data_IF_935000401442
#
_entry.id   IF_935000401442
#
_cell.length_a   1.000
_cell.length_b   1.000
_cell.length_c   1.000
_cell.angle_alpha   90.00
_cell.angle_beta   90.00
_cell.angle_gamma   90.00
#
_symmetry.space_group_name_H-M   'P 1'
#
loop_
_entity.id
_entity.type
_entity.pdbx_description
1 polymer ?
#
# COMPACT_ATOMS: atom_id res chain seq x y z
N UNK A 1 43.49 -62.95 -6.27
CA UNK A 1 41.68 -62.50 -6.44
C UNK A 1 41.78 -61.37 -5.79
N UNK A 2 41.98 -59.82 -7.21
CA UNK A 2 42.18 -58.99 -6.90
C UNK A 2 40.43 -58.20 -6.05
N UNK A 3 39.67 -58.02 -5.11
CA UNK A 3 38.46 -57.58 -4.62
C UNK A 3 38.12 -56.30 -5.12
N UNK A 4 38.34 -55.75 -6.58
CA UNK A 4 38.36 -54.61 -6.22
C UNK A 4 36.45 -53.88 -5.77
N UNK A 5 36.82 -53.16 -4.52
CA UNK A 5 35.81 -52.45 -3.62
C UNK A 5 35.36 -51.21 -4.66
N UNK A 6 34.87 -51.47 -5.10
CA UNK A 6 34.00 -50.07 -6.00
C UNK A 6 33.18 -49.18 -4.78
N UNK A 7 34.01 -48.60 -3.78
CA UNK A 7 33.15 -47.13 -3.63
C UNK A 7 32.68 -46.58 -4.12
N UNK A 8 31.06 -46.81 -4.30
CA UNK A 8 30.36 -45.99 -5.16
C UNK A 8 30.10 -45.15 -4.07
N UNK A 9 31.02 -43.94 -3.74
CA UNK A 9 30.48 -43.17 -3.05
C UNK A 9 29.40 -42.34 -3.66
N UNK A 10 28.40 -42.61 -3.83
CA UNK A 10 27.00 -41.40 -4.03
C UNK A 10 27.21 -40.24 -3.55
N UNK A 11 28.04 -39.80 -3.80
CA UNK A 11 28.17 -38.08 -3.75
C UNK A 11 26.91 -37.77 -3.85
N UNK A 12 25.98 -37.78 -3.07
CA UNK A 12 24.52 -37.50 -2.40
C UNK A 12 24.81 -35.72 -2.77
N UNK A 13 24.83 -35.09 -3.88
CA UNK A 13 24.59 -34.01 -4.40
C UNK A 13 23.36 -33.78 -3.20
N UNK A 14 23.31 -33.38 -2.00
CA UNK A 14 22.46 -32.67 -1.70
C UNK A 14 22.79 -31.40 -1.57
N UNK A 15 21.81 -30.98 -3.01
CA UNK A 15 21.52 -29.43 -3.26
C UNK A 15 20.75 -29.20 -2.59
N UNK A 16 21.78 -28.60 -1.17
CA UNK A 16 20.31 -27.78 -0.06
C UNK A 16 20.10 -26.70 -0.76
N UNK A 17 18.63 -26.85 -1.16
CA UNK A 17 17.92 -25.89 -1.70
C UNK A 17 17.97 -25.03 -0.37
N UNK A 18 19.05 -24.23 0.12
CA UNK A 18 18.85 -23.11 0.88
C UNK A 18 17.47 -22.05 0.57
N UNK A 19 16.21 -22.77 0.72
CA UNK A 19 15.21 -21.83 0.86
C UNK A 19 15.28 -21.33 1.96
N UNK A 20 16.11 -20.39 2.01
CA UNK A 20 16.27 -18.57 2.32
C UNK A 20 14.77 -18.66 3.04
N UNK A 21 14.03 -18.66 4.46
CA UNK A 21 12.92 -18.06 4.56
C UNK A 21 13.00 -16.76 4.87
N UNK A 22 12.40 -15.54 4.21
CA UNK A 22 12.37 -14.51 4.75
C UNK A 22 12.06 -14.17 6.18
N UNK A 23 13.21 -13.65 7.16
CA UNK A 23 13.01 -13.19 8.06
C UNK A 23 12.94 -11.28 8.29
N UNK A 24 11.98 -11.74 9.40
CA UNK A 24 11.48 -10.21 9.17
C UNK A 24 12.16 -9.73 9.83
N UNK A 25 12.67 -8.03 9.71
CA UNK A 25 13.33 -7.29 10.56
C UNK A 25 14.96 -7.24 10.11
N UNK A 26 15.08 -8.57 9.17
CA UNK A 26 16.60 -9.01 8.65
C UNK A 26 16.63 -8.29 6.98
N UNK A 27 15.95 -9.54 6.16
CA UNK A 27 15.81 -9.12 5.11
C UNK A 27 14.27 -7.99 4.68
N UNK A 28 13.84 -7.52 5.65
CA UNK A 28 12.60 -6.33 5.31
C UNK A 28 12.34 -5.76 6.47
N UNK A 29 11.95 -4.33 6.75
CA UNK A 29 11.02 -3.89 7.54
C UNK A 29 10.21 -3.32 7.52
N UNK A 30 9.30 -3.60 8.23
CA UNK A 30 7.53 -2.83 8.24
C UNK A 30 8.04 -1.43 7.91
N UNK A 31 7.39 -0.43 7.05
CA UNK A 31 7.08 0.86 6.65
C UNK A 31 6.24 1.57 8.08
N UNK A 32 6.85 2.64 8.78
CA UNK A 32 5.79 3.09 9.80
C UNK A 32 4.58 3.73 9.07
N UNK A 33 4.76 3.74 7.29
CA UNK A 33 3.68 4.69 6.64
C UNK A 33 2.62 3.82 6.72
N UNK A 34 1.54 4.51 6.76
CA UNK A 34 0.01 3.57 6.91
C UNK A 34 -0.77 4.07 5.14
N UNK A 35 -1.04 3.62 4.23
CA UNK A 35 -2.00 3.70 3.11
C UNK A 35 -3.51 3.55 3.24
N UNK A 36 -4.34 4.59 3.60
CA UNK A 36 -5.42 4.51 3.15
C UNK A 36 -5.73 4.56 1.26
N UNK A 37 -6.67 3.20 0.84
CA UNK A 37 -7.00 3.09 -0.49
C UNK A 37 -8.31 2.96 -0.14
N UNK A 38 -8.90 3.77 -1.04
CA UNK A 38 -10.30 3.28 -1.08
C UNK A 38 -10.90 3.65 -2.66
N UNK A 39 -11.04 2.38 -3.15
CA UNK A 39 -11.11 2.07 -3.94
C UNK A 39 -13.15 2.35 -4.41
N UNK A 40 -13.26 3.46 -5.70
CA UNK A 40 -14.67 4.10 -5.88
C UNK A 40 -15.37 3.71 -7.62
N UNK A 41 -15.96 2.91 -8.02
CA UNK A 41 -16.69 2.96 -9.33
C UNK A 41 -17.56 3.99 -9.39
N UNK A 42 -16.85 4.92 -10.27
CA UNK A 42 -17.94 6.01 -10.94
C UNK A 42 -18.43 6.04 -12.50
N UNK A 43 -19.53 6.63 -12.43
CA UNK A 43 -20.10 6.54 -13.84
C UNK A 43 -19.05 7.33 -14.81
N UNK A 44 -18.53 6.53 -15.95
CA UNK A 44 -17.04 7.17 -16.66
C UNK A 44 -18.05 8.68 -17.56
N UNK A 45 -18.96 8.48 -17.85
CA UNK A 45 -19.88 9.84 -17.79
C UNK A 45 -19.73 10.89 -16.77
N UNK A 46 -19.25 10.71 -15.76
CA UNK A 46 -19.64 11.71 -14.32
C UNK A 46 -18.17 11.55 -13.66
N UNK A 47 -17.54 10.98 -14.27
CA UNK A 47 -15.67 11.36 -13.62
C UNK A 47 -15.41 12.73 -13.42
N UNK A 48 -15.64 13.69 -14.47
CA UNK A 48 -15.00 15.14 -14.15
C UNK A 48 -16.06 15.48 -12.98
N UNK A 49 -17.46 15.29 -12.83
CA UNK A 49 -18.15 15.88 -11.85
C UNK A 49 -17.76 15.66 -10.60
N UNK A 50 -17.49 14.02 -10.17
CA UNK A 50 -16.67 13.32 -9.20
C UNK A 50 -15.51 14.05 -8.53
N UNK A 51 -14.51 14.60 -9.94
CA UNK A 51 -13.10 15.23 -9.86
C UNK A 51 -13.37 16.33 -9.15
N UNK A 52 -14.90 17.02 -9.80
CA UNK A 52 -14.63 18.47 -9.19
C UNK A 52 -15.07 18.50 -7.75
N UNK A 53 -15.90 17.83 -7.30
CA UNK A 53 -16.62 17.18 -6.21
C UNK A 53 -15.17 16.81 -5.08
N UNK A 54 -14.10 15.98 -5.33
CA UNK A 54 -13.45 15.41 -4.70
C UNK A 54 -12.48 16.91 -4.12
N UNK A 55 -12.10 17.89 -5.56
CA UNK A 55 -11.47 19.32 -5.54
C UNK A 55 -12.11 20.45 -4.21
N UNK A 56 -13.48 19.84 -4.00
CA UNK A 56 -13.80 21.12 -3.25
C UNK A 56 -14.16 20.41 -1.56
N UNK A 57 -14.51 18.78 -1.46
CA UNK A 57 -14.49 18.10 -0.52
C UNK A 57 -13.06 17.35 0.40
N UNK A 58 -12.65 16.64 -0.83
CA UNK A 58 -11.32 15.76 0.02
C UNK A 58 -9.75 16.33 -0.46
N UNK A 59 -10.12 16.98 -1.43
CA UNK A 59 -8.53 17.85 -1.69
C UNK A 59 -8.13 18.82 -0.46
N UNK A 60 -9.16 19.68 0.25
CA UNK A 60 -8.88 20.89 1.39
C UNK A 60 -8.25 19.76 2.28
N UNK A 61 -9.23 18.85 2.42
CA UNK A 61 -8.77 18.13 4.06
C UNK A 61 -7.73 17.68 3.92
N UNK A 62 -7.11 16.76 2.62
CA UNK A 62 -5.79 16.90 2.17
C UNK A 62 -4.81 17.78 2.59
N UNK A 63 -5.32 18.91 2.19
CA UNK A 63 -4.01 20.02 2.23
C UNK A 63 -3.79 20.38 4.02
N UNK A 64 -5.27 20.14 4.60
CA UNK A 64 -4.58 20.61 6.03
C UNK A 64 -4.03 19.38 6.68
N UNK A 65 -4.25 18.61 6.55
CA UNK A 65 -3.38 17.18 7.07
C UNK A 65 -2.25 17.20 6.73
N UNK A 66 -1.55 17.48 5.25
CA UNK A 66 -0.84 18.22 4.87
C UNK A 66 0.16 19.23 5.81
N UNK A 67 -0.54 20.06 5.86
CA UNK A 67 0.42 20.95 6.74
C UNK A 67 0.27 20.70 7.91
N UNK A 68 -0.93 20.27 8.59
CA UNK A 68 -0.52 19.76 9.99
C UNK A 68 0.15 18.30 10.63
N UNK A 69 0.81 17.92 9.52
CA UNK A 69 1.55 17.13 9.60
C UNK A 69 1.56 15.40 9.77
N UNK A 70 0.01 15.22 9.68
CA UNK A 70 -1.03 14.56 10.17
C UNK A 70 -0.88 13.37 8.78
N UNK A 71 -0.85 14.08 7.55
CA UNK A 71 -1.05 13.42 6.28
C UNK A 71 0.40 13.76 5.48
N UNK A 72 1.21 12.86 4.80
CA UNK A 72 2.30 12.92 3.82
C UNK A 72 1.70 13.60 2.37
N UNK A 73 0.50 12.48 2.01
CA UNK A 73 0.42 12.45 0.70
C UNK A 73 -1.08 12.50 0.56
N UNK A 74 -1.60 13.04 -0.71
CA UNK A 74 -2.97 12.69 -0.86
C UNK A 74 -2.77 12.29 -2.73
N UNK A 75 -3.31 11.32 -3.56
CA UNK A 75 -3.44 11.10 -4.37
C UNK A 75 -4.99 10.05 -5.53
N UNK A 76 -4.95 10.64 -6.84
CA UNK A 76 -6.06 10.08 -7.05
C UNK A 76 -5.86 9.32 -8.71
N UNK A 77 -5.83 8.04 -8.58
CA UNK A 77 -5.85 7.25 -9.81
C UNK A 77 -6.66 6.69 -10.44
N UNK A 78 -6.86 7.18 -11.87
CA UNK A 78 -8.14 6.44 -13.04
C UNK A 78 -7.19 5.83 -13.46
N UNK A 79 -8.16 4.47 -13.74
CA UNK A 79 -7.98 3.71 -14.44
C UNK A 79 -9.12 3.70 -15.81
N UNK A 80 -8.22 3.46 -17.01
CA UNK A 80 -8.63 3.32 -18.33
C UNK A 80 -9.48 2.33 -18.66
N UNK A 81 -9.20 1.21 -18.52
CA UNK A 81 -10.03 0.18 -18.44
C UNK A 81 -11.59 0.05 -17.60
N UNK A 82 -12.89 0.53 -17.74
CA UNK A 82 -13.18 0.74 -17.12
C UNK A 82 -14.84 0.12 -16.92
N UNK A 83 -14.43 -0.88 -18.54
CA UNK A 83 -15.89 -1.25 -18.43
C UNK A 83 -16.75 -2.51 -17.73
N UNK A 84 -15.37 -3.28 -17.07
CA UNK A 84 -15.92 -4.49 -16.44
C UNK A 84 -15.34 -4.61 -15.20
N UNK A 85 -14.90 -3.31 -14.21
CA UNK A 85 -14.03 -3.71 -12.87
C UNK A 85 -14.96 -2.85 -11.89
N UNK A 86 -14.81 -3.76 -10.71
CA UNK A 86 -15.57 -3.36 -9.40
C UNK A 86 -15.01 -1.81 -9.42
N UNK A 87 -14.59 -1.62 -9.50
CA UNK A 87 -13.93 0.19 -9.51
C UNK A 87 -12.97 1.18 -10.97
N UNK A 88 -12.88 2.26 -10.77
CA UNK A 88 -12.29 2.59 -11.99
C UNK A 88 -11.57 3.80 -11.34
N UNK A 89 -11.41 4.03 -10.15
CA UNK A 89 -10.42 4.94 -9.39
C UNK A 89 -10.42 4.58 -7.64
N UNK A 90 -9.25 4.88 -7.96
CA UNK A 90 -8.59 4.98 -6.35
C UNK A 90 -8.21 6.13 -5.71
N UNK A 91 -8.69 6.37 -4.85
CA UNK A 91 -8.13 8.09 -3.61
C UNK A 91 -7.59 7.14 -2.32
N UNK A 92 -6.30 7.52 -2.68
CA UNK A 92 -5.20 7.01 -1.94
C UNK A 92 -4.47 8.11 -0.87
N UNK A 93 -4.71 8.09 0.29
CA UNK A 93 -3.74 8.83 1.42
C UNK A 93 -3.21 8.25 1.73
N UNK A 94 -2.11 9.05 2.21
CA UNK A 94 -0.21 8.71 2.66
C UNK A 94 -0.51 9.05 4.31
N UNK A 95 0.01 8.49 5.38
CA UNK A 95 -0.20 8.84 6.71
C UNK A 95 1.75 8.22 6.82
N UNK A 96 1.98 9.25 8.03
CA UNK A 96 3.52 9.01 8.42
C UNK A 96 3.22 7.62 9.68
N UNK A 97 1.80 7.41 9.81
CA UNK A 97 1.49 6.49 11.07
C UNK A 97 0.50 6.32 10.90
N UNK A 98 0.54 4.96 11.60
CA UNK A 98 -1.00 4.28 11.64
C UNK A 98 -1.78 5.39 12.96
N UNK A 99 -0.91 5.93 14.48
CA UNK A 99 -1.35 7.14 14.82
C UNK A 99 -2.41 8.16 14.21
N UNK A 100 -1.35 8.33 12.85
CA UNK A 100 -2.18 9.46 12.54
C UNK A 100 -3.18 9.19 11.32
N UNK A 101 -3.37 7.96 11.08
CA UNK A 101 -4.43 7.58 10.37
C UNK A 101 -5.88 7.38 10.98
N UNK A 102 -5.67 7.39 12.47
CA UNK A 102 -6.57 6.84 13.22
C UNK A 102 -7.66 7.84 13.66
N UNK A 103 -9.09 7.64 13.74
CA UNK A 103 -9.82 9.12 13.77
C UNK A 103 -9.80 9.48 15.29
N UNK A 104 -9.70 10.30 15.89
CA UNK A 104 -9.54 11.09 17.09
C UNK A 104 -10.19 12.48 17.07
N UNK A 105 -10.94 12.27 18.48
CA UNK A 105 -11.58 13.90 18.45
C UNK A 105 -10.59 15.08 18.70
N UNK A 106 -9.74 14.56 18.78
CA UNK A 106 -8.51 16.51 18.75
C UNK A 106 -8.32 16.89 17.43
N UNK A 107 -7.93 15.56 16.48
CA UNK A 107 -7.89 15.89 15.21
C UNK A 107 -8.96 16.56 14.49
N UNK A 108 -10.14 16.24 14.62
CA UNK A 108 -11.45 16.19 14.30
C UNK A 108 -11.79 17.32 14.79
N UNK A 109 -11.74 18.02 15.90
CA UNK A 109 -11.91 19.63 16.41
C UNK A 109 -10.83 20.27 15.35
N UNK A 110 -9.67 19.90 15.15
CA UNK A 110 -8.57 20.81 14.88
C UNK A 110 -9.02 21.16 13.32
N UNK A 111 -9.85 20.11 12.67
CA UNK A 111 -9.68 20.32 11.15
C UNK A 111 -11.32 21.28 10.97
N UNK A 112 -12.06 21.15 11.84
CA UNK A 112 -13.50 21.93 11.74
C UNK A 112 -13.18 23.22 12.40
N UNK A 113 -12.05 24.03 12.93
CA UNK A 113 -12.03 24.63 13.30
C UNK A 113 -10.49 25.85 12.13
N UNK A 114 -10.34 25.04 11.25
CA UNK A 114 -9.52 25.82 9.78
C UNK A 114 -10.46 25.61 8.94
#
# INVERSE_FOLDING_TARGET
MKRLAIAASAAALTLAINAQAFEVYTDYTFSKEVWNVTMVKVNPNRIDDYLEGLKQTWSPGCEIGKKNGTVLDCFVYLSDTAANRDFNMMLVMKFPSGASADPNAEQFKKLQAE
#
